data_IF_398495732246
#
_entry.id   IF_398495732246
#
_cell.length_a   1.000
_cell.length_b   1.000
_cell.length_c   1.000
_cell.angle_alpha   90.00
_cell.angle_beta   90.00
_cell.angle_gamma   90.00
#
_symmetry.space_group_name_H-M   'P 1'
#
loop_
_entity.id
_entity.type
_entity.pdbx_description
1 polymer ?
#
# COMPACT_ATOMS: atom_id res chain seq x y z
N UNK A 1 -1.62 -1.63 -0.40
CA UNK A 1 -2.60 -1.83 1.05
C UNK A 1 -3.02 0.09 0.85
N UNK A 2 -4.19 0.62 1.14
CA UNK A 2 -4.36 1.58 1.99
C UNK A 2 -5.04 1.33 3.10
N UNK A 3 -3.88 2.76 4.14
CA UNK A 3 -4.26 2.48 5.77
C UNK A 3 -5.49 4.02 5.96
N UNK A 4 -6.50 3.66 6.44
CA UNK A 4 -7.26 4.91 6.77
C UNK A 4 -8.12 4.97 8.30
N UNK A 5 -7.63 5.85 8.96
CA UNK A 5 -8.26 6.08 10.04
C UNK A 5 -9.10 6.63 10.61
N UNK A 6 -10.56 6.33 11.13
CA UNK A 6 -11.00 7.32 11.96
C UNK A 6 -10.91 7.67 13.14
N UNK A 7 -11.16 8.77 13.55
CA UNK A 7 -11.00 9.13 15.40
C UNK A 7 -11.96 10.31 15.54
N UNK A 8 -12.43 9.98 16.83
CA UNK A 8 -13.08 11.98 17.80
C UNK A 8 -12.23 12.11 19.14
N UNK A 9 -12.51 12.94 19.26
CA UNK A 9 -12.09 13.49 20.53
C UNK A 9 -12.57 13.55 21.86
N UNK A 10 -12.20 12.13 22.68
CA UNK A 10 -12.92 12.32 24.00
C UNK A 10 -11.80 12.72 24.80
N UNK A 11 -12.52 13.46 25.85
CA UNK A 11 -11.88 14.68 26.84
C UNK A 11 -10.31 14.36 26.36
N UNK A 12 -10.23 15.47 25.38
CA UNK A 12 -8.92 16.11 24.49
C UNK A 12 -7.97 14.73 23.76
N UNK A 13 -8.34 13.26 24.12
CA UNK A 13 -7.39 12.42 23.22
C UNK A 13 -8.37 11.90 22.52
N UNK A 14 -7.51 11.27 21.13
CA UNK A 14 -8.02 10.67 19.68
C UNK A 14 -8.30 9.04 20.73
N UNK A 15 -9.76 8.78 19.98
CA UNK A 15 -10.42 7.67 20.17
C UNK A 15 -11.12 7.38 19.23
N UNK A 16 -10.92 5.62 18.88
CA UNK A 16 -11.02 5.17 17.28
C UNK A 16 -12.83 5.11 17.73
N UNK A 17 -13.11 5.45 16.20
CA UNK A 17 -14.73 4.87 16.19
C UNK A 17 -14.49 3.26 15.30
N UNK A 18 -15.20 2.44 16.06
CA UNK A 18 -15.03 1.21 15.39
C UNK A 18 -16.69 1.10 14.96
N UNK A 19 -16.58 -0.15 13.91
CA UNK A 19 -17.81 -0.42 13.03
C UNK A 19 -18.64 0.74 12.79
N UNK A 20 -17.64 1.70 11.87
CA UNK A 20 -17.94 2.85 10.92
C UNK A 20 -17.72 1.77 9.68
N UNK A 21 -18.53 2.12 8.86
CA UNK A 21 -18.30 2.60 6.98
C UNK A 21 -17.37 2.96 6.72
N UNK A 22 -16.34 2.55 6.34
CA UNK A 22 -15.14 2.99 5.28
C UNK A 22 -14.99 3.02 4.08
N UNK A 23 -15.30 3.90 2.97
CA UNK A 23 -15.55 3.88 2.08
C UNK A 23 -14.28 4.54 1.07
N UNK A 24 -13.52 3.37 0.51
CA UNK A 24 -12.15 3.95 -0.32
C UNK A 24 -12.83 4.38 -2.02
N UNK A 25 -12.27 5.69 -2.50
CA UNK A 25 -12.96 5.83 -3.79
C UNK A 25 -11.54 5.88 -4.39
N UNK A 26 -10.89 5.07 -5.79
CA UNK A 26 -9.85 5.16 -6.37
C UNK A 26 -10.50 5.41 -7.27
N UNK A 27 -9.19 6.43 -7.54
CA UNK A 27 -9.62 7.15 -9.35
C UNK A 27 -8.13 7.04 -10.07
N UNK A 28 -8.33 6.04 -10.93
CA UNK A 28 -7.12 5.54 -11.88
C UNK A 28 -6.82 6.57 -12.49
N UNK A 29 -5.61 6.46 -13.39
CA UNK A 29 -4.71 7.51 -14.43
C UNK A 29 -5.62 7.64 -15.79
N UNK A 30 -6.55 6.66 -16.06
CA UNK A 30 -7.06 6.34 -17.09
C UNK A 30 -8.58 7.71 -16.69
N UNK A 31 -9.24 7.89 -15.69
CA UNK A 31 -10.24 8.43 -15.13
C UNK A 31 -11.33 7.67 -14.43
N UNK A 32 -11.03 6.15 -14.51
CA UNK A 32 -12.06 5.12 -14.06
C UNK A 32 -11.74 5.56 -13.00
N UNK A 33 -13.13 4.68 -12.28
CA UNK A 33 -12.83 4.63 -10.71
C UNK A 33 -13.40 3.12 -9.87
N UNK A 34 -13.25 2.71 -8.82
CA UNK A 34 -12.68 1.10 -8.29
C UNK A 34 -13.29 2.14 -6.72
N UNK A 35 -14.35 1.15 -6.24
CA UNK A 35 -14.86 1.64 -4.80
C UNK A 35 -14.38 0.16 -4.15
N UNK A 36 -14.05 -0.01 -2.95
CA UNK A 36 -13.65 -0.60 -1.87
C UNK A 36 -14.61 0.28 -0.32
N UNK A 37 -15.40 -1.06 0.53
CA UNK A 37 -16.12 -0.50 1.40
C UNK A 37 -15.96 -1.50 2.74
N UNK A 38 -14.91 -1.83 3.69
CA UNK A 38 -14.86 -1.93 4.65
C UNK A 38 -15.58 -1.46 6.06
N UNK A 39 -15.39 -2.21 7.00
CA UNK A 39 -15.73 -1.56 8.35
C UNK A 39 -14.40 -1.24 9.24
N UNK A 40 -14.60 -0.37 10.12
CA UNK A 40 -13.42 0.02 11.38
C UNK A 40 -13.24 -1.13 12.50
N UNK A 41 -11.99 -1.29 12.50
CA UNK A 41 -12.14 -2.45 13.85
C UNK A 41 -12.45 -1.13 15.27
N UNK A 42 -12.55 -1.67 15.97
CA UNK A 42 -12.45 -0.74 17.74
C UNK A 42 -11.76 0.03 17.89
N UNK A 43 -10.37 0.10 17.45
CA UNK A 43 -9.15 1.29 17.27
C UNK A 43 -9.70 2.16 16.11
N UNK A 44 -10.54 2.23 15.40
CA UNK A 44 -11.29 3.07 14.05
C UNK A 44 -10.37 2.93 13.24
N UNK A 45 -9.66 1.65 13.04
CA UNK A 45 -8.52 1.35 12.03
C UNK A 45 -9.26 0.94 10.82
N UNK A 46 -9.20 1.04 9.37
CA UNK A 46 -9.77 0.86 8.04
C UNK A 46 -8.86 0.01 7.06
N UNK A 47 -8.53 -0.84 6.28
CA UNK A 47 -7.66 -1.55 5.66
C UNK A 47 -8.40 -1.86 4.61
N UNK A 48 -7.62 -1.51 3.26
CA UNK A 48 -8.52 -1.19 1.84
C UNK A 48 -7.26 -1.94 1.64
N UNK A 49 -8.05 -3.32 0.60
CA UNK A 49 -7.02 -4.10 -0.36
C UNK A 49 -7.31 -3.82 -1.76
N UNK A 50 -6.48 -2.39 -2.40
CA UNK A 50 -6.66 -2.18 -3.62
C UNK A 50 -5.70 -3.00 -4.59
N UNK A 51 -6.48 -4.40 -5.13
CA UNK A 51 -5.77 -4.54 -6.41
C UNK A 51 -4.93 -4.04 -7.04
N UNK A 52 -3.10 -4.06 -7.54
CA UNK A 52 -2.84 -3.36 -8.63
C UNK A 52 -3.25 -3.85 -10.40
N UNK A 53 -2.98 -2.73 -11.05
CA UNK A 53 -3.69 -2.82 -12.24
C UNK A 53 -2.45 -2.59 -12.97
N UNK A 54 -2.47 -3.71 -14.04
CA UNK A 54 -0.72 -3.48 -15.02
C UNK A 54 -0.77 -2.20 -15.93
N UNK A 55 -1.94 -2.26 -15.91
CA UNK A 55 -1.71 -0.50 -17.28
C UNK A 55 -1.84 0.55 -15.90
N UNK A 56 -1.87 0.46 -14.71
CA UNK A 56 -1.30 1.30 -13.69
C UNK A 56 -0.05 1.54 -13.40
N UNK A 57 0.87 0.95 -14.26
CA UNK A 57 2.62 0.52 -13.67
C UNK A 57 2.88 2.31 -14.31
N UNK A 58 4.10 2.81 -13.41
CA UNK A 58 3.82 4.26 -13.27
C UNK A 58 3.16 5.61 -13.42
N UNK A 59 2.46 5.07 -13.06
CA UNK A 59 0.72 6.18 -13.26
C UNK A 59 0.45 6.44 -11.63
N UNK A 60 -0.13 7.40 -11.62
CA UNK A 60 -0.36 8.51 -9.83
C UNK A 60 -1.98 7.62 -10.41
N UNK A 61 -2.27 7.22 -9.33
CA UNK A 61 -3.84 6.99 -8.70
C UNK A 61 -3.86 7.70 -7.46
N UNK A 62 -5.49 7.99 -7.11
CA UNK A 62 -5.91 9.14 -6.20
C UNK A 62 -6.39 7.81 -5.15
N UNK A 63 -6.20 8.64 -4.21
CA UNK A 63 -7.81 7.43 -3.25
C UNK A 63 -8.13 8.69 -2.07
N UNK A 64 -9.31 8.70 -2.29
CA UNK A 64 -10.32 9.38 -1.34
C UNK A 64 -10.75 7.81 0.26
N UNK A 65 -10.73 8.80 0.68
CA UNK A 65 -11.50 7.71 1.64
C UNK A 65 -13.16 8.64 2.25
N UNK A 66 -14.34 7.57 2.69
CA UNK A 66 -14.98 8.38 3.48
C UNK A 66 -15.34 7.66 4.24
N UNK A 67 -15.86 8.06 5.74
CA UNK A 67 -16.20 7.39 6.97
C UNK A 67 -17.75 7.76 7.42
N UNK A 68 -18.87 6.65 7.68
CA UNK A 68 -19.66 6.78 8.02
C UNK A 68 -20.23 5.95 9.59
N UNK A 69 -20.83 6.04 10.02
CA UNK A 69 -21.84 5.61 11.28
C UNK A 69 -22.93 6.30 11.88
N UNK A 70 -23.60 5.68 11.93
CA UNK A 70 -25.36 6.16 12.76
C UNK A 70 -24.77 7.34 13.95
N UNK A 71 -25.30 8.22 14.16
CA UNK A 71 -24.90 8.81 15.53
C UNK A 71 -23.82 9.81 15.23
N UNK A 72 -23.00 9.70 14.05
CA UNK A 72 -22.03 10.44 14.27
C UNK A 72 -21.68 11.18 12.60
N UNK A 73 -21.21 12.44 13.01
CA UNK A 73 -21.13 13.29 11.49
C UNK A 73 -20.37 12.27 10.87
N UNK A 74 -20.61 12.11 9.42
CA UNK A 74 -19.82 11.89 8.32
C UNK A 74 -18.76 12.47 8.41
N UNK A 75 -17.32 11.79 8.30
CA UNK A 75 -16.03 12.15 8.07
C UNK A 75 -15.60 12.05 6.74
N UNK A 76 -15.32 13.07 5.40
CA UNK A 76 -14.65 12.52 4.52
C UNK A 76 -12.97 13.25 4.64
N UNK A 77 -12.39 12.82 4.21
CA UNK A 77 -10.87 13.06 4.29
C UNK A 77 -10.43 13.91 3.42
N UNK A 78 -10.12 15.53 3.65
CA UNK A 78 -10.08 16.24 2.92
C UNK A 78 -8.85 16.59 2.07
N UNK A 79 -7.97 15.16 2.15
CA UNK A 79 -6.83 15.54 1.10
C UNK A 79 -6.57 14.05 0.56
N UNK A 80 -7.19 14.05 -0.49
CA UNK A 80 -6.84 12.01 -1.55
C UNK A 80 -5.35 11.96 -0.87
N UNK A 81 -5.29 10.97 -0.64
CA UNK A 81 -4.06 10.02 -0.87
C UNK A 81 -3.49 9.75 -1.90
N UNK A 82 -2.18 9.85 -2.49
CA UNK A 82 -1.88 9.11 -3.81
C UNK A 82 -0.93 7.80 -3.91
N UNK A 83 -0.61 7.04 -4.87
CA UNK A 83 0.05 6.19 -4.97
C UNK A 83 0.64 6.00 -6.54
N UNK A 84 1.76 5.20 -6.47
CA UNK A 84 2.47 5.06 -7.75
C UNK A 84 2.78 3.53 -7.71
N UNK A 85 2.43 2.61 -8.83
CA UNK A 85 2.56 1.37 -9.13
C UNK A 85 4.36 1.06 -9.07
N UNK A 86 5.16 0.95 -8.76
CA UNK A 86 6.54 0.24 -9.29
C UNK A 86 6.63 -0.76 -10.20
N UNK A 87 7.19 -0.85 -11.38
CA UNK A 87 6.85 -2.04 -12.23
C UNK A 87 7.84 -2.94 -11.40
N UNK A 88 8.02 -4.16 -11.60
CA UNK A 88 9.00 -4.89 -11.13
C UNK A 88 10.25 -5.05 -12.38
N UNK A 89 11.38 -4.62 -11.98
CA UNK A 89 12.55 -5.01 -12.57
C UNK A 89 12.30 -5.76 -13.37
N UNK A 90 12.67 -6.26 -14.81
CA UNK A 90 13.14 -7.53 -15.32
C UNK A 90 14.37 -8.27 -14.88
N UNK A 91 14.05 -9.20 -13.73
CA UNK A 91 14.97 -10.07 -13.27
C UNK A 91 15.99 -10.82 -14.25
N UNK A 92 16.98 -9.79 -14.29
CA UNK A 92 18.13 -10.73 -15.22
C UNK A 92 18.51 -12.08 -14.76
N UNK A 93 18.08 -12.97 -15.24
CA UNK A 93 18.80 -14.38 -15.04
C UNK A 93 20.05 -14.66 -15.13
N UNK A 94 20.65 -14.48 -13.71
CA UNK A 94 22.49 -14.87 -13.95
C UNK A 94 22.51 -16.30 -13.85
N UNK A 95 22.96 -16.61 -15.16
CA UNK A 95 23.06 -17.72 -15.18
C UNK A 95 24.59 -17.75 -14.13
N UNK A 96 24.41 -19.00 -13.46
CA UNK A 96 25.28 -19.69 -12.62
C UNK A 96 25.75 -20.95 -13.47
N UNK A 97 27.11 -20.99 -13.77
CA UNK A 97 28.24 -21.88 -14.42
C UNK A 97 28.16 -22.83 -13.30
N UNK A 98 27.21 -24.04 -14.11
CA UNK A 98 27.54 -25.34 -13.37
C UNK A 98 28.49 -26.26 -13.55
N UNK A 99 29.28 -26.80 -11.93
CA UNK A 99 30.06 -27.11 -12.31
C UNK A 99 30.45 -28.64 -13.10
N UNK A 100 31.10 -28.24 -14.05
CA UNK A 100 31.36 -29.77 -15.26
C UNK A 100 32.02 -30.76 -14.64
N UNK A 101 31.17 -31.56 -14.41
CA UNK A 101 31.30 -32.93 -14.52
C UNK A 101 32.26 -33.88 -15.17
N UNK A 102 33.47 -33.89 -14.97
CA UNK A 102 34.49 -34.47 -15.82
C UNK A 102 33.98 -36.29 -15.75
N UNK A 103 33.80 -36.58 -16.59
CA UNK A 103 33.01 -37.93 -17.24
C UNK A 103 33.76 -39.16 -18.14
N UNK A 104 34.43 -39.91 -17.29
CA UNK A 104 34.51 -41.24 -18.15
C UNK A 104 33.66 -41.83 -19.16
N UNK A 105 33.41 -42.36 -20.22
CA UNK A 105 33.05 -42.79 -21.27
C UNK A 105 31.44 -43.98 -21.02
N UNK A 106 30.32 -43.23 -20.37
CA UNK A 106 29.16 -43.57 -20.66
C UNK A 106 28.24 -42.62 -20.93
N UNK A 107 27.81 -42.35 -22.23
CA UNK A 107 26.38 -41.50 -23.01
C UNK A 107 25.74 -41.47 -21.88
N UNK A 108 24.87 -40.75 -21.08
CA UNK A 108 23.39 -40.55 -20.34
C UNK A 108 22.64 -39.19 -20.77
N UNK A 109 22.00 -38.28 -21.85
CA UNK A 109 21.61 -37.07 -22.22
C UNK A 109 21.16 -36.53 -21.11
N UNK A 110 21.51 -35.44 -20.25
CA UNK A 110 20.76 -35.00 -19.14
C UNK A 110 19.67 -34.30 -19.08
N UNK A 111 18.25 -34.68 -18.99
CA UNK A 111 17.09 -33.70 -18.72
C UNK A 111 17.30 -32.49 -18.07
N UNK A 112 17.21 -31.28 -18.43
CA UNK A 112 17.32 -29.71 -17.92
C UNK A 112 15.99 -29.96 -17.09
N UNK A 113 16.41 -30.07 -15.71
CA UNK A 113 14.95 -30.23 -14.42
C UNK A 113 14.76 -28.71 -14.28
N UNK A 114 13.98 -28.05 -14.95
CA UNK A 114 13.51 -26.36 -14.55
C UNK A 114 13.30 -26.29 -13.27
N UNK A 115 13.99 -25.62 -11.91
CA UNK A 115 13.37 -25.20 -10.90
C UNK A 115 12.83 -23.46 -10.76
N UNK A 116 11.97 -23.61 -11.08
CA UNK A 116 11.16 -22.12 -10.46
C UNK A 116 11.51 -22.04 -9.35
N UNK A 117 12.52 -20.93 -8.57
CA UNK A 117 12.69 -20.27 -7.67
C UNK A 117 10.98 -19.38 -7.83
N UNK A 118 10.21 -19.40 -6.76
CA UNK A 118 9.19 -18.29 -6.68
C UNK A 118 9.78 -17.26 -6.54
N UNK A 119 9.31 -16.25 -7.41
CA UNK A 119 9.62 -14.63 -7.21
C UNK A 119 9.87 -14.26 -6.07
N UNK A 120 10.19 -13.28 -5.52
CA UNK A 120 10.07 -12.36 -4.26
C UNK A 120 9.00 -11.64 -4.55
N UNK A 121 7.72 -11.48 -3.52
CA UNK A 121 6.70 -10.55 -3.42
C UNK A 121 7.24 -9.61 -3.63
N UNK A 122 6.24 -8.13 -4.64
CA UNK A 122 7.02 -7.11 -4.50
C UNK A 122 6.92 -6.58 -3.34
N UNK A 123 7.95 -6.01 -2.84
CA UNK A 123 8.17 -4.89 -1.61
C UNK A 123 7.70 -3.47 -2.48
N UNK A 124 6.75 -3.39 -1.65
CA UNK A 124 6.04 -1.96 -1.69
C UNK A 124 6.69 -1.07 -0.70
N UNK A 125 7.57 -0.03 -1.17
CA UNK A 125 8.11 1.33 -0.54
C UNK A 125 7.23 1.95 -0.29
N UNK A 126 6.97 2.19 0.95
CA UNK A 126 5.79 3.09 1.14
C UNK A 126 7.21 4.45 1.69
N UNK A 127 7.30 5.59 0.82
CA UNK A 127 7.85 6.83 1.26
C UNK A 127 7.32 7.73 1.79
N UNK A 128 7.15 8.10 3.26
CA UNK A 128 6.25 8.73 4.22
C UNK A 128 6.65 10.13 4.01
N UNK A 129 6.56 10.82 3.11
CA UNK A 129 7.31 12.00 3.37
C UNK A 129 6.64 12.93 4.12
N UNK A 130 6.74 12.78 5.52
CA UNK A 130 6.38 13.97 7.10
C UNK A 130 6.72 15.16 6.60
N UNK A 131 5.55 15.73 6.14
CA UNK A 131 6.27 17.33 6.35
C UNK A 131 6.67 17.80 7.56
N UNK A 132 7.96 18.47 7.31
CA UNK A 132 8.57 19.41 8.38
C UNK A 132 7.56 20.95 8.60
N UNK A 133 6.90 20.58 9.30
CA UNK A 133 6.18 21.89 9.92
C UNK A 133 7.43 22.82 10.13
N UNK A 134 6.76 23.88 9.94
CA UNK A 134 8.06 24.89 10.84
C UNK A 134 8.09 24.76 11.94
N UNK A 135 8.80 24.95 13.24
CA UNK A 135 9.22 25.16 14.62
C UNK A 135 7.74 25.92 15.03
N UNK A 136 7.12 25.53 16.07
CA UNK A 136 6.12 25.31 16.48
C UNK A 136 7.18 26.78 17.50
N UNK A 137 6.24 28.00 17.02
CA UNK A 137 6.64 29.29 17.69
C UNK A 137 6.44 28.95 19.51
N UNK A 138 7.47 28.94 20.03
CA UNK A 138 6.70 29.28 21.84
C UNK A 138 6.03 30.73 21.91
N UNK A 139 4.95 29.91 22.43
CA UNK A 139 4.30 31.55 22.70
C UNK A 139 4.44 31.64 24.05
N UNK A 140 5.12 32.85 24.51
CA UNK A 140 5.73 33.51 25.97
C UNK A 140 4.11 34.08 26.49
N UNK A 141 4.14 33.72 27.26
CA UNK A 141 2.93 34.61 28.20
C UNK A 141 3.61 35.52 28.88
N UNK A 142 2.42 36.98 28.22
CA UNK A 142 3.05 38.34 29.21
C UNK A 142 2.44 38.69 29.78
N UNK A 143 2.91 39.40 31.15
CA UNK A 143 1.85 39.22 32.40
C UNK A 143 0.42 40.36 32.18
#
# INVERSE_FOLDING_TARGET
MVYAKFVHTVDGNPVGVGDATATATVRWWDGSVTTQTVQTTSDGLAVFSIPPRADAVGKMTLVNVTFSKAGTPGCTVPQAAYFTISGAGTAVATQTASPQATSGPTQQTPTPTATSTAAPFPTVTITVTVPVGPPHGTTTPSP
#
